data_IF_273489197674
#
_entry.id   IF_273489197674
#
_cell.length_a   1.000
_cell.length_b   1.000
_cell.length_c   1.000
_cell.angle_alpha   90.00
_cell.angle_beta   90.00
_cell.angle_gamma   90.00
#
_symmetry.space_group_name_H-M   'P 1'
#
loop_
_entity.id
_entity.type
_entity.pdbx_description
1 polymer ?
#
# COMPACT_ATOMS: atom_id res chain seq x y z
N UNK A 1 -13.91 -21.06 4.19
CA UNK A 1 -14.27 -22.27 3.71
C UNK A 1 -14.34 -22.17 2.14
N UNK A 2 -14.84 -21.10 1.60
CA UNK A 2 -14.96 -20.63 0.15
C UNK A 2 -13.50 -20.58 -0.70
N UNK A 3 -12.33 -20.52 0.29
CA UNK A 3 -10.61 -20.62 -0.39
C UNK A 3 -10.63 -21.99 -1.10
N UNK A 4 -10.70 -22.91 -0.01
CA UNK A 4 -10.50 -24.24 -0.68
C UNK A 4 -11.42 -24.75 -1.53
N UNK A 5 -12.45 -23.95 -1.96
CA UNK A 5 -13.01 -24.43 -3.43
C UNK A 5 -12.85 -23.71 -4.58
N UNK A 6 -12.30 -22.82 -4.20
CA UNK A 6 -12.08 -22.08 -4.96
C UNK A 6 -10.65 -22.46 -5.36
N UNK A 7 -9.63 -22.76 -4.69
CA UNK A 7 -8.50 -24.17 -4.60
C UNK A 7 -8.63 -25.09 -5.66
N UNK A 8 -9.66 -25.63 -5.23
CA UNK A 8 -9.75 -27.15 -5.74
C UNK A 8 -10.23 -26.90 -7.26
N UNK A 9 -11.30 -26.34 -7.53
CA UNK A 9 -11.20 -25.55 -9.11
C UNK A 9 -10.31 -25.23 -9.88
N UNK A 10 -9.45 -23.99 -9.05
CA UNK A 10 -8.25 -23.97 -9.80
C UNK A 10 -7.54 -24.79 -10.33
N UNK A 11 -7.36 -25.84 -9.45
CA UNK A 11 -6.40 -27.01 -9.60
C UNK A 11 -7.08 -28.06 -10.68
N UNK A 12 -8.28 -28.09 -10.52
CA UNK A 12 -8.86 -28.47 -12.18
C UNK A 12 -8.92 -28.21 -13.37
N UNK A 13 -8.71 -26.84 -13.42
CA UNK A 13 -8.80 -26.05 -14.55
C UNK A 13 -6.82 -26.39 -14.75
N UNK A 14 -6.11 -26.62 -14.09
CA UNK A 14 -4.38 -26.67 -14.43
C UNK A 14 -3.92 -27.13 -14.93
N UNK A 15 -4.75 -28.09 -15.53
CA UNK A 15 -4.54 -29.25 -16.80
C UNK A 15 -4.23 -30.53 -16.14
N UNK A 16 -3.85 -32.03 -17.07
CA UNK A 16 -4.23 -33.29 -16.49
C UNK A 16 -2.73 -33.45 -16.14
N UNK A 17 -1.54 -32.50 -15.97
CA UNK A 17 -0.10 -33.13 -14.84
C UNK A 17 -0.28 -33.08 -13.64
N UNK A 18 0.83 -33.55 -13.13
CA UNK A 18 0.60 -33.69 -11.55
C UNK A 18 1.44 -32.32 -11.81
N UNK A 19 2.79 -32.28 -12.13
CA UNK A 19 3.56 -31.04 -12.12
C UNK A 19 3.14 -29.77 -12.87
N UNK A 20 1.72 -29.68 -13.06
CA UNK A 20 1.44 -28.35 -13.39
C UNK A 20 0.66 -27.99 -12.55
N UNK A 21 -0.29 -28.97 -11.45
CA UNK A 21 -0.92 -28.64 -10.81
C UNK A 21 -0.24 -28.59 -9.62
N UNK A 22 0.58 -28.97 -9.14
CA UNK A 22 1.71 -28.54 -8.18
C UNK A 22 2.54 -26.82 -8.59
N UNK A 23 3.02 -26.58 -9.46
CA UNK A 23 3.20 -25.22 -10.12
C UNK A 23 2.28 -24.34 -9.51
N UNK A 24 0.93 -24.78 -9.97
CA UNK A 24 0.02 -23.83 -9.61
C UNK A 24 -0.67 -23.56 -8.17
N UNK A 25 -0.32 -24.67 -7.36
CA UNK A 25 -0.77 -24.70 -5.90
C UNK A 25 0.29 -23.57 -5.34
N UNK A 26 1.64 -24.09 -5.57
CA UNK A 26 2.75 -23.17 -4.99
C UNK A 26 2.79 -21.66 -5.32
N UNK A 27 2.13 -21.40 -6.79
CA UNK A 27 2.21 -20.37 -7.33
C UNK A 27 1.06 -19.54 -6.44
N UNK A 28 -0.34 -20.09 -6.17
CA UNK A 28 -1.39 -19.52 -4.99
C UNK A 28 -0.96 -19.20 -3.65
N UNK A 29 -0.32 -20.24 -3.08
CA UNK A 29 0.50 -20.44 -1.66
C UNK A 29 1.55 -18.82 -1.45
N UNK A 30 2.41 -19.17 -2.21
CA UNK A 30 3.39 -18.01 -2.79
C UNK A 30 2.24 -16.52 -3.03
N UNK A 31 1.58 -16.14 -3.70
CA UNK A 31 0.99 -15.42 -3.73
C UNK A 31 -0.03 -14.72 -2.99
N UNK A 32 -0.45 -15.70 -1.80
CA UNK A 32 -1.16 -15.76 -0.75
C UNK A 32 -0.61 -15.49 0.34
N UNK A 33 0.62 -15.94 0.23
CA UNK A 33 1.89 -15.23 1.74
C UNK A 33 2.13 -14.01 1.80
N UNK A 34 2.49 -13.25 0.47
CA UNK A 34 2.81 -12.11 -0.70
C UNK A 34 1.68 -10.89 0.07
N UNK A 35 0.80 -11.57 0.01
CA UNK A 35 -0.29 -10.61 0.28
C UNK A 35 -0.67 -10.21 1.28
N UNK A 36 -0.70 -11.73 1.87
CA UNK A 36 -0.66 -11.59 3.76
C UNK A 36 0.39 -10.74 4.55
N UNK A 37 1.20 -10.59 4.12
CA UNK A 37 2.36 -10.58 4.68
C UNK A 37 2.47 -8.78 4.14
N UNK A 38 2.00 -8.14 2.73
CA UNK A 38 1.87 -7.00 2.59
C UNK A 38 1.13 -6.58 3.17
N UNK A 39 -0.24 -6.89 3.69
CA UNK A 39 -1.47 -6.32 4.55
C UNK A 39 -0.56 -5.80 5.93
N UNK A 40 -0.28 -6.76 6.52
CA UNK A 40 0.30 -6.85 7.80
C UNK A 40 1.02 -5.89 7.67
N UNK A 41 2.18 -5.69 7.22
CA UNK A 41 3.14 -4.73 6.83
C UNK A 41 2.70 -3.13 6.94
N UNK A 42 1.42 -3.26 5.67
CA UNK A 42 0.48 -2.07 6.10
C UNK A 42 -0.25 -1.58 7.06
N UNK A 43 -0.84 -2.85 7.66
CA UNK A 43 -1.54 -1.93 8.87
C UNK A 43 -0.59 -1.73 9.78
N UNK A 44 0.75 -2.38 10.07
CA UNK A 44 1.86 -2.12 11.34
C UNK A 44 2.11 -0.69 10.65
N UNK A 45 2.61 -0.47 9.72
CA UNK A 45 2.86 1.11 8.98
C UNK A 45 1.87 2.01 9.51
N UNK A 46 0.89 1.66 8.76
CA UNK A 46 -0.65 2.88 8.79
C UNK A 46 -0.76 3.07 10.44
N UNK A 47 -0.53 2.16 11.64
CA UNK A 47 -0.60 2.89 12.38
C UNK A 47 0.51 3.04 13.35
N UNK A 48 1.72 2.74 12.92
CA UNK A 48 2.56 3.66 13.51
C UNK A 48 2.42 5.55 12.66
N UNK A 49 2.42 5.60 11.41
CA UNK A 49 2.18 6.53 10.79
C UNK A 49 1.25 7.37 11.78
N UNK A 50 0.22 7.01 12.32
CA UNK A 50 -1.40 7.41 12.71
C UNK A 50 -0.92 7.74 14.11
N UNK A 51 -0.01 6.91 14.65
CA UNK A 51 0.57 7.32 16.12
C UNK A 51 1.48 8.38 16.41
N UNK A 52 2.45 8.62 15.39
CA UNK A 52 3.23 9.56 15.20
C UNK A 52 2.70 10.93 14.75
N UNK A 53 2.25 10.95 13.75
CA UNK A 53 1.21 12.24 13.56
C UNK A 53 0.42 12.45 14.28
N UNK A 54 -0.49 11.85 14.97
CA UNK A 54 -1.30 12.01 16.33
C UNK A 54 -0.46 12.86 16.93
N UNK A 55 0.68 12.42 17.23
CA UNK A 55 1.48 12.69 18.98
C UNK A 55 2.48 13.90 18.22
N UNK A 56 2.82 13.96 17.20
CA UNK A 56 3.45 15.33 16.45
C UNK A 56 3.02 16.59 16.30
N UNK A 57 1.29 16.16 15.93
CA UNK A 57 0.14 17.15 15.61
C UNK A 57 -0.27 17.25 17.59
N UNK A 58 -0.49 16.89 18.16
CA UNK A 58 -0.41 17.34 19.58
C UNK A 58 0.72 17.71 20.34
N UNK A 59 1.92 17.50 20.08
CA UNK A 59 3.01 18.32 20.63
C UNK A 59 2.74 19.80 20.07
N UNK A 60 3.02 20.04 18.72
CA UNK A 60 2.61 21.52 17.99
C UNK A 60 1.71 22.35 18.84
N UNK A 61 0.45 21.55 19.12
CA UNK A 61 -0.36 22.51 19.90
C UNK A 61 -2.08 22.15 19.28
N UNK A 62 -2.03 21.40 18.18
CA UNK A 62 -2.78 21.41 17.14
C UNK A 62 -4.12 20.59 17.64
N UNK A 63 -5.40 21.28 17.38
CA UNK A 63 -6.54 21.07 17.65
C UNK A 63 -7.14 19.20 17.34
N UNK A 64 -7.81 18.37 17.97
CA UNK A 64 -7.94 17.44 17.53
C UNK A 64 -6.83 16.63 16.76
N UNK A 65 -5.75 16.63 17.18
CA UNK A 65 -4.59 15.80 16.70
C UNK A 65 -4.98 14.18 16.82
N UNK A 66 -5.28 13.81 17.51
CA UNK A 66 -6.06 12.27 17.88
C UNK A 66 -7.07 11.78 16.88
N UNK A 67 -7.69 12.85 15.80
CA UNK A 67 -8.48 12.38 14.72
C UNK A 67 -7.70 12.39 13.77
N UNK A 68 -6.88 13.37 13.64
CA UNK A 68 -5.35 13.88 12.31
C UNK A 68 -4.35 12.26 12.56
N UNK A 69 -4.61 11.69 13.63
CA UNK A 69 -3.47 10.76 13.70
C UNK A 69 -4.66 9.47 12.68
N UNK A 70 -5.88 9.46 13.31
CA UNK A 70 -6.59 8.15 12.79
C UNK A 70 -6.74 8.26 11.66
N UNK A 71 -6.77 9.77 10.85
CA UNK A 71 -7.02 10.24 9.41
C UNK A 71 -5.60 10.04 8.96
N UNK A 72 -4.57 9.86 9.54
CA UNK A 72 -3.28 9.83 8.58
C UNK A 72 -3.10 8.20 8.53
N UNK A 73 -3.42 7.19 9.69
CA UNK A 73 -3.67 5.77 9.84
C UNK A 73 -4.24 5.42 8.56
N UNK A 74 -5.38 6.02 8.42
CA UNK A 74 -6.48 5.35 7.36
C UNK A 74 -5.83 5.68 5.81
N UNK A 75 -5.54 7.05 6.01
CA UNK A 75 -5.50 7.68 4.64
C UNK A 75 -3.76 7.04 3.59
N UNK A 76 -3.00 6.13 5.33
CA UNK A 76 -1.29 5.94 4.78
C UNK A 76 -1.88 4.20 4.08
N UNK A 77 -3.06 4.22 4.23
CA UNK A 77 -3.41 2.81 3.09
C UNK A 77 -3.42 2.97 2.14
N UNK A 78 -3.11 3.95 1.24
CA UNK A 78 -3.77 4.40 0.31
C UNK A 78 -2.04 5.21 -0.24
N UNK A 79 -1.58 4.16 -0.91
CA UNK A 79 0.69 4.54 -1.19
C UNK A 79 0.46 6.06 -2.11
N UNK A 80 1.05 7.56 -1.70
CA UNK A 80 1.04 8.30 -2.19
C UNK A 80 0.29 9.24 -1.88
N UNK A 81 -0.85 8.85 -2.04
CA UNK A 81 -2.19 9.64 -2.13
C UNK A 81 -2.50 10.12 -0.37
N UNK A 82 -2.27 9.59 0.39
CA UNK A 82 -2.63 9.46 1.85
C UNK A 82 -1.87 10.11 2.14
N UNK A 83 -0.56 10.50 2.14
CA UNK A 83 0.29 11.45 2.84
C UNK A 83 0.15 12.93 1.96
N UNK A 84 0.02 12.90 0.63
CA UNK A 84 -0.40 14.09 0.52
C UNK A 84 -1.51 15.00 0.93
N UNK A 85 -2.54 14.30 1.25
CA UNK A 85 -3.93 14.77 1.51
C UNK A 85 -4.19 14.73 3.04
N UNK A 86 -3.13 14.34 3.73
CA UNK A 86 -2.46 14.77 5.29
C UNK A 86 -1.79 15.35 5.32
N UNK A 87 -0.67 15.75 4.42
CA UNK A 87 0.05 17.35 4.77
C UNK A 87 -1.02 18.47 4.44
N UNK A 88 -1.64 18.40 3.23
CA UNK A 88 -2.56 19.11 2.74
C UNK A 88 -3.46 19.77 3.80
N UNK A 89 -4.29 18.97 4.11
CA UNK A 89 -5.46 19.01 4.96
C UNK A 89 -5.19 19.63 6.07
N UNK A 90 -4.00 18.62 6.88
CA UNK A 90 -3.36 19.03 8.29
C UNK A 90 -3.23 20.86 8.25
N UNK A 91 -2.43 20.71 7.53
CA UNK A 91 -1.47 22.43 7.34
C UNK A 91 -2.59 23.02 6.95
N UNK A 92 -4.00 22.87 6.48
CA UNK A 92 -4.46 24.29 6.05
C UNK A 92 -5.31 24.09 7.35
N UNK A 93 -5.66 23.11 8.17
CA UNK A 93 -6.79 23.31 9.57
C UNK A 93 -5.11 24.09 10.44
N UNK A 94 -4.00 23.60 10.38
CA UNK A 94 -3.23 24.43 11.10
C UNK A 94 -3.06 25.90 10.62
N UNK A 95 -2.85 26.33 9.86
CA UNK A 95 -3.34 27.52 9.16
C UNK A 95 -4.29 28.27 9.68
N UNK A 96 -5.34 27.82 9.52
CA UNK A 96 -6.94 28.20 10.30
C UNK A 96 -6.89 28.84 11.54
N UNK A 97 -6.21 27.68 12.22
CA UNK A 97 -6.24 27.44 13.54
C UNK A 97 -5.39 28.61 14.52
N UNK A 98 -3.94 28.74 13.76
CA UNK A 98 -2.82 29.45 14.14
C UNK A 98 -2.61 30.75 13.65
N UNK A 99 -3.19 31.09 12.76
CA UNK A 99 -3.47 32.16 11.50
C UNK A 99 -2.22 32.84 11.04
N UNK A 100 -1.23 31.44 11.45
CA UNK A 100 0.30 31.30 10.47
C UNK A 100 0.86 30.45 9.58
N UNK A 101 1.27 30.75 8.58
CA UNK A 101 1.25 30.14 7.46
C UNK A 101 2.81 29.29 7.61
N UNK A 102 3.42 29.99 8.81
CA UNK A 102 4.77 29.18 9.52
C UNK A 102 4.57 27.62 10.39
N UNK A 103 2.97 27.66 10.87
CA UNK A 103 2.67 26.71 11.82
C UNK A 103 1.88 25.64 10.83
N UNK A 104 1.54 26.55 9.43
CA UNK A 104 0.65 26.09 8.58
C UNK A 104 2.05 24.48 8.25
N UNK A 105 3.07 25.31 7.47
CA UNK A 105 4.19 24.38 7.05
C UNK A 105 4.32 23.30 8.01
N UNK A 106 4.96 23.81 9.54
CA UNK A 106 5.13 23.01 9.69
C UNK A 106 4.86 21.83 10.62
N UNK A 107 3.23 22.31 10.35
CA UNK A 107 2.20 20.95 11.01
C UNK A 107 2.55 20.64 9.22
N UNK A 108 2.63 20.77 8.17
CA UNK A 108 2.86 19.73 6.88
C UNK A 108 3.61 18.80 6.74
N UNK A 109 4.93 19.75 7.12
CA UNK A 109 6.09 19.73 6.82
C UNK A 109 6.52 17.96 7.93
N UNK A 110 5.82 18.42 9.19
CA UNK A 110 5.77 16.91 10.05
C UNK A 110 5.59 15.85 9.38
N UNK A 111 4.25 16.12 8.86
CA UNK A 111 3.10 15.25 8.18
C UNK A 111 4.20 14.18 7.13
N UNK A 112 4.63 15.03 6.47
CA UNK A 112 5.51 14.49 5.08
C UNK A 112 6.96 14.30 5.60
N UNK A 113 7.02 14.41 6.63
CA UNK A 113 8.39 13.90 7.57
C UNK A 113 7.96 12.61 8.58
N UNK A 114 7.58 12.30 8.50
CA UNK A 114 6.76 11.04 9.20
C UNK A 114 6.84 9.95 7.99
N UNK A 115 5.73 10.29 7.05
CA UNK A 115 5.04 9.69 5.72
C UNK A 115 6.28 9.52 5.02
N UNK A 116 7.57 10.34 4.70
CA UNK A 116 8.92 10.19 4.25
C UNK A 116 9.80 8.74 5.24
N UNK A 117 9.87 8.80 6.37
CA UNK A 117 10.51 8.27 7.20
C UNK A 117 9.86 6.60 7.74
N UNK A 118 9.10 6.67 7.58
CA UNK A 118 7.83 5.08 7.35
C UNK A 118 7.62 4.65 6.25
N UNK A 119 7.41 5.35 5.35
CA UNK A 119 7.67 4.82 3.68
C UNK A 119 8.68 4.36 3.34
N UNK A 120 9.69 5.23 3.65
CA UNK A 120 11.02 4.86 2.98
C UNK A 120 12.27 4.05 3.70
N UNK A 121 12.12 3.96 4.95
CA UNK A 121 13.30 3.18 5.62
C UNK A 121 12.43 2.02 6.43
N UNK A 122 11.76 2.55 7.44
CA UNK A 122 10.62 1.79 7.54
C UNK A 122 9.86 0.47 6.71
N UNK A 123 8.94 0.88 6.17
CA UNK A 123 8.39 -0.39 5.41
C UNK A 123 9.76 -0.83 4.57
N UNK A 124 10.05 -0.64 3.88
CA UNK A 124 11.33 -1.71 3.41
C UNK A 124 12.15 -2.13 4.03
N UNK A 125 12.31 -1.91 5.60
CA UNK A 125 13.31 -2.67 5.99
C UNK A 125 12.05 -3.99 6.75
N UNK A 126 10.65 -3.61 6.94
CA UNK A 126 9.66 -4.45 7.62
C UNK A 126 9.54 -5.39 6.12
N UNK A 127 9.80 -4.82 4.81
CA UNK A 127 9.10 -5.76 3.82
C UNK A 127 10.51 -6.30 2.87
N UNK A 128 11.67 -6.55 3.45
CA UNK A 128 13.08 -6.32 3.00
C UNK A 128 12.98 -8.20 1.55
N UNK A 129 12.14 -8.71 1.68
CA UNK A 129 12.00 -9.67 0.42
C UNK A 129 10.72 -9.44 -0.53
N UNK A 130 9.47 -8.28 0.10
CA UNK A 130 8.65 -8.93 -0.61
C UNK A 130 8.52 -7.58 -2.13
N UNK A 131 8.60 -8.08 -2.97
CA UNK A 131 8.03 -7.70 -4.36
C UNK A 131 8.59 -6.30 -4.81
N UNK A 132 9.84 -6.85 -5.56
CA UNK A 132 10.28 -6.01 -6.25
C UNK A 132 9.71 -5.27 -7.21
N UNK A 133 8.96 -4.13 -7.52
CA UNK A 133 7.93 -4.07 -8.21
C UNK A 133 8.78 -2.08 -8.45
N UNK A 134 8.98 -2.04 -9.86
CA UNK A 134 8.89 -0.50 -10.08
C UNK A 134 8.16 0.63 -9.60
N UNK A 135 8.22 1.92 -8.90
CA UNK A 135 7.86 2.61 -8.18
C UNK A 135 6.64 3.00 -9.22
N UNK A 136 7.11 3.13 -10.62
CA UNK A 136 6.68 3.83 -12.07
C UNK A 136 5.15 3.12 -12.23
N UNK A 137 5.27 1.97 -12.21
CA UNK A 137 4.38 0.58 -12.41
C UNK A 137 3.04 0.71 -11.42
N UNK A 138 4.11 1.14 -10.24
CA UNK A 138 2.80 0.88 -9.02
C UNK A 138 1.88 2.18 -9.17
N UNK A 139 2.51 3.08 -9.12
CA UNK A 139 1.56 4.81 -8.93
C UNK A 139 0.61 4.95 -10.36
N UNK A 140 1.28 4.17 -11.50
CA UNK A 140 0.15 4.41 -12.59
C UNK A 140 -0.70 3.08 -12.68
N UNK A 141 -0.25 2.07 -12.17
CA UNK A 141 -1.24 1.15 -11.66
C UNK A 141 -2.46 1.56 -11.00
N UNK A 142 -2.25 1.88 -9.97
CA UNK A 142 -3.13 2.65 -8.62
C UNK A 142 -3.99 3.66 -9.51
N UNK A 143 -3.43 4.49 -10.11
CA UNK A 143 -4.39 5.52 -10.99
C UNK A 143 -5.17 4.49 -11.58
N UNK A 144 -4.78 3.54 -12.52
CA UNK A 144 -5.63 2.90 -12.95
C UNK A 144 -6.62 2.46 -12.81
N UNK A 145 -6.13 1.47 -11.15
CA UNK A 145 -7.19 1.07 -10.58
C UNK A 145 -8.11 2.05 -9.60
N UNK A 146 -7.61 3.39 -9.20
CA UNK A 146 -8.58 4.44 -8.48
C UNK A 146 -9.17 4.92 -9.07
N UNK A 147 -9.48 5.35 -11.24
CA UNK A 147 -9.99 5.98 -12.05
C UNK A 147 -11.33 4.69 -12.33
N UNK A 148 -10.87 2.98 -12.44
CA UNK A 148 -12.05 1.92 -12.61
C UNK A 148 -12.84 1.78 -11.10
N UNK A 149 -12.02 1.63 -10.11
CA UNK A 149 -13.15 1.09 -9.08
C UNK A 149 -13.40 2.45 -7.66
N UNK A 150 -12.27 3.66 -8.02
CA UNK A 150 -12.21 4.45 -6.71
C UNK A 150 -11.53 4.21 -5.62
N UNK A 151 -11.91 4.51 -4.75
CA UNK A 151 -11.34 4.37 -3.37
C UNK A 151 -11.01 2.92 -2.71
N UNK A 152 -11.70 1.89 -3.57
CA UNK A 152 -11.86 0.38 -3.36
C UNK A 152 -10.69 -0.30 -4.28
N UNK A 153 -10.28 0.41 -5.55
CA UNK A 153 -9.27 0.29 -6.67
C UNK A 153 -8.08 1.16 -5.76
N UNK A 154 -7.64 2.19 -5.94
CA UNK A 154 -6.41 2.36 -4.57
C UNK A 154 -6.04 1.47 -3.39
N UNK A 155 -7.21 1.23 -2.45
CA UNK A 155 -6.63 -0.23 -1.28
C UNK A 155 -6.55 -1.14 -1.71
N UNK A 156 -6.87 -2.06 -3.10
CA UNK A 156 -6.64 -3.15 -3.38
C UNK A 156 -5.95 -2.63 -5.13
N UNK A 157 -5.45 -2.17 -5.42
CA UNK A 157 -4.58 -2.14 -6.42
C UNK A 157 -3.47 -2.21 -6.18
N UNK A 158 -2.42 -2.03 -5.35
CA UNK A 158 -1.56 -3.20 -4.87
C UNK A 158 -1.57 -4.65 -5.05
N UNK A 159 -2.30 -5.19 -4.38
CA UNK A 159 -2.54 -6.51 -4.14
C UNK A 159 -2.80 -7.20 -5.53
N UNK A 160 -3.60 -6.44 -6.11
CA UNK A 160 -4.22 -6.83 -7.46
C UNK A 160 -2.84 -7.10 -8.85
N UNK A 161 -1.53 -5.96 -8.27
CA UNK A 161 -0.45 -5.68 -8.80
C UNK A 161 0.06 -6.79 -8.64
N UNK A 162 0.37 -7.49 -7.32
CA UNK A 162 1.33 -7.95 -7.22
C UNK A 162 0.68 -9.61 -7.80
N UNK A 163 -0.45 -9.65 -7.81
CA UNK A 163 -1.20 -10.86 -8.14
C UNK A 163 -0.80 -11.20 -10.06
N UNK A 164 -0.99 -9.71 -11.00
CA UNK A 164 -0.85 -9.77 -11.99
C UNK A 164 0.86 -9.74 -12.25
N UNK A 165 1.62 -9.02 -11.59
CA UNK A 165 3.06 -9.37 -11.83
C UNK A 165 3.62 -10.68 -11.59
N UNK A 166 3.01 -11.35 -10.53
CA UNK A 166 2.93 -12.92 -10.34
C UNK A 166 2.79 -14.25 -11.08
N UNK A 167 2.08 -13.52 -11.68
CA UNK A 167 1.56 -14.53 -13.35
C UNK A 167 2.24 -13.98 -14.34
N UNK A 168 2.32 -12.70 -14.64
CA UNK A 168 3.57 -12.46 -15.61
C UNK A 168 4.60 -13.06 -15.54
N UNK A 169 5.08 -13.25 -14.47
CA UNK A 169 6.58 -13.66 -14.24
C UNK A 169 6.82 -15.20 -14.38
N UNK A 170 5.27 -15.86 -14.66
CA UNK A 170 5.53 -17.79 -14.82
C UNK A 170 4.67 -17.72 -16.15
N UNK A 171 4.36 -16.86 -16.97
CA UNK A 171 3.69 -16.91 -18.24
C UNK A 171 4.48 -16.67 -19.00
N UNK A 172 5.33 -17.78 -20.00
CA UNK A 172 6.23 -17.27 -21.20
C UNK A 172 6.28 -16.05 -21.89
N UNK A 173 4.91 -15.67 -22.32
CA UNK A 173 4.14 -15.00 -23.20
C UNK A 173 4.33 -13.28 -22.57
N UNK A 174 3.73 -13.38 -21.43
CA UNK A 174 4.03 -12.16 -20.92
C UNK A 174 5.17 -11.66 -19.66
N UNK A 175 6.44 -12.43 -20.40
CA UNK A 175 7.70 -11.77 -19.25
C UNK A 175 7.87 -10.76 -19.35
N UNK A 176 7.59 -10.27 -20.34
CA UNK A 176 7.97 -8.83 -21.35
C UNK A 176 7.07 -7.74 -20.10
N UNK A 177 5.95 -8.07 -19.57
CA UNK A 177 4.89 -7.45 -19.01
C UNK A 177 5.56 -7.50 -17.75
N UNK A 178 5.57 -8.98 -17.33
CA UNK A 178 6.47 -9.22 -15.99
C UNK A 178 7.66 -8.52 -15.69
N UNK A 179 8.53 -8.05 -16.78
CA UNK A 179 9.96 -7.05 -16.30
C UNK A 179 9.41 -5.91 -16.14
N UNK A 180 8.70 -5.21 -17.03
CA UNK A 180 8.06 -3.85 -16.75
C UNK A 180 7.39 -3.37 -15.48
N UNK A 181 6.80 -4.36 -15.01
CA UNK A 181 6.59 -4.35 -13.88
C UNK A 181 7.31 -4.59 -12.66
N UNK A 182 9.05 -5.44 -13.38
CA UNK A 182 9.63 -5.63 -11.60
C UNK A 182 10.49 -4.30 -12.06
N UNK A 183 11.31 -4.27 -10.70
CA UNK A 183 12.74 -2.81 -10.62
C UNK A 183 13.96 -3.59 -10.98
#
# INVERSE_FOLDING_TARGET
VSGNTFRRKLIKLAGPSLTSKKITLQALDEITGQIQRYLQVQLATSALVGGLTGLALWAIGLENAAVWGIAAAVLNMVPYVGSLITAIASGGVAFLQFGSSNMALLVAGASVVIHTVVGNLITPWLTSRASRMNPVAVFVGLLAWGWLWGVWGLLLGLPILMIVKAVCDRVDDLKPIGEFLGA
#
